data_IF_456652903958
#
_entry.id   IF_456652903958
#
_cell.length_a   1.000
_cell.length_b   1.000
_cell.length_c   1.000
_cell.angle_alpha   90.00
_cell.angle_beta   90.00
_cell.angle_gamma   90.00
#
_symmetry.space_group_name_H-M   'P 1'
#
loop_
_entity.id
_entity.type
_entity.pdbx_description
1 polymer ?
#
# COMPACT_ATOMS: atom_id res chain seq x y z
N UNK A 1 9.09 9.50 -1.51
CA UNK A 1 7.79 9.66 -1.18
C UNK A 1 7.43 9.63 0.36
N UNK A 2 6.98 10.46 1.05
CA UNK A 2 6.74 10.64 2.25
C UNK A 2 5.43 9.61 2.75
N UNK A 3 5.32 9.04 3.89
CA UNK A 3 3.35 8.84 4.30
C UNK A 3 2.86 10.12 4.13
N UNK A 4 1.38 9.58 4.05
CA UNK A 4 0.16 10.45 3.78
C UNK A 4 -0.32 10.18 5.30
N UNK A 5 0.22 11.26 6.36
CA UNK A 5 -0.66 10.97 7.63
C UNK A 5 -1.91 11.78 8.22
N UNK A 6 -3.11 11.53 7.91
CA UNK A 6 -4.17 12.12 7.96
C UNK A 6 -5.09 12.25 9.33
N UNK A 7 -5.30 13.21 9.79
CA UNK A 7 -5.65 12.90 11.19
C UNK A 7 -7.35 13.30 11.52
N UNK A 8 -7.54 13.60 9.92
CA UNK A 8 -9.26 14.31 9.39
C UNK A 8 -9.17 13.66 8.23
N UNK A 9 -9.30 12.31 7.75
CA UNK A 9 -9.38 12.13 6.69
C UNK A 9 -10.47 13.00 5.51
N UNK A 10 -11.78 13.50 5.81
CA UNK A 10 -12.51 13.22 5.24
C UNK A 10 -12.91 15.17 4.96
N UNK A 11 -11.89 15.97 5.62
CA UNK A 11 -11.37 17.05 5.34
C UNK A 11 -10.61 17.74 4.35
N UNK A 12 -9.79 16.36 4.11
CA UNK A 12 -8.62 16.51 2.88
C UNK A 12 -9.21 16.66 1.35
N UNK A 13 -8.72 17.91 0.75
CA UNK A 13 -9.51 17.45 -0.61
C UNK A 13 -9.26 16.88 -1.62
N UNK A 14 -8.30 15.36 -1.12
CA UNK A 14 -7.99 14.50 -2.37
C UNK A 14 -8.87 13.61 -1.70
N UNK A 15 -9.43 13.73 -0.25
CA UNK A 15 -10.79 12.41 0.16
C UNK A 15 -11.48 12.31 -1.24
N UNK A 16 -12.00 10.89 -1.50
CA UNK A 16 -13.32 10.67 -2.02
C UNK A 16 -14.12 10.22 -1.10
N UNK A 17 -15.22 10.87 -0.78
CA UNK A 17 -16.40 9.89 -0.09
C UNK A 17 -17.01 9.10 -1.18
N UNK A 18 -17.16 7.96 -0.49
CA UNK A 18 -18.28 7.20 -1.20
C UNK A 18 -19.31 7.09 -0.52
N UNK A 19 -20.79 7.49 -0.40
CA UNK A 19 -21.75 7.18 0.44
C UNK A 19 -22.03 5.92 0.92
N UNK A 20 -22.14 4.91 -0.42
CA UNK A 20 -22.37 3.51 -0.04
C UNK A 20 -21.50 2.54 0.78
N UNK A 21 -20.23 3.40 0.95
CA UNK A 21 -19.08 2.95 1.99
C UNK A 21 -19.67 3.07 3.49
N UNK A 22 -20.36 3.66 3.56
CA UNK A 22 -20.75 4.19 5.17
C UNK A 22 -19.33 4.93 5.70
N UNK A 23 -18.23 5.61 5.19
CA UNK A 23 -16.78 6.33 5.70
C UNK A 23 -17.21 6.85 6.25
N UNK A 24 -18.27 7.48 6.77
CA UNK A 24 -18.17 8.88 7.76
C UNK A 24 -18.06 8.31 9.58
N UNK A 25 -18.05 6.89 9.54
CA UNK A 25 -16.99 6.14 10.79
C UNK A 25 -15.83 6.13 10.92
N UNK A 26 -15.26 6.09 9.58
CA UNK A 26 -13.42 6.51 9.90
C UNK A 26 -12.95 7.43 9.84
N UNK A 27 -12.49 7.77 11.22
CA UNK A 27 -12.27 9.15 11.58
C UNK A 27 -10.47 9.86 11.60
N UNK A 28 -9.70 8.39 11.34
CA UNK A 28 -8.28 8.30 10.93
C UNK A 28 -7.61 7.22 9.97
N UNK A 29 -6.65 8.07 9.29
CA UNK A 29 -5.91 7.35 7.76
C UNK A 29 -4.61 7.25 7.89
N UNK A 30 -4.03 6.07 7.37
CA UNK A 30 -2.71 6.17 7.04
C UNK A 30 -2.35 5.65 5.80
N UNK A 31 -1.96 6.34 4.92
CA UNK A 31 -1.31 5.46 3.71
C UNK A 31 -0.34 5.43 3.38
N UNK A 32 0.36 4.28 3.61
CA UNK A 32 1.73 3.78 3.45
C UNK A 32 1.69 3.28 2.01
N UNK A 33 2.84 4.03 1.18
CA UNK A 33 3.24 3.59 -0.16
C UNK A 33 4.08 2.55 -0.08
N UNK A 34 3.92 1.33 -0.80
CA UNK A 34 4.61 0.05 -1.32
C UNK A 34 5.76 0.65 -2.38
N UNK A 35 6.84 0.58 -2.30
CA UNK A 35 7.86 1.53 -3.20
C UNK A 35 9.12 0.77 -3.25
N UNK A 36 9.78 0.14 -4.40
CA UNK A 36 10.92 -0.07 -4.35
C UNK A 36 11.59 1.45 -5.55
N UNK A 37 12.78 1.82 -5.07
CA UNK A 37 13.45 3.08 -5.33
C UNK A 37 12.53 4.25 -5.97
N UNK A 38 12.15 4.17 -7.57
CA UNK A 38 11.41 4.94 -7.72
C UNK A 38 9.95 4.44 -8.52
N UNK A 39 10.02 3.05 -8.28
CA UNK A 39 8.76 2.53 -8.17
C UNK A 39 8.19 2.25 -7.37
N UNK A 40 6.89 2.28 -7.95
CA UNK A 40 5.45 1.87 -7.03
C UNK A 40 4.43 0.93 -7.34
N UNK A 41 4.40 -0.02 -6.16
CA UNK A 41 3.78 -1.78 -6.13
C UNK A 41 2.54 -1.47 -5.65
N UNK A 42 2.16 -0.27 -5.05
CA UNK A 42 0.76 -0.15 -4.29
C UNK A 42 0.56 0.62 -3.16
N UNK A 43 -0.38 0.80 -2.81
CA UNK A 43 -0.44 1.56 -1.32
C UNK A 43 -1.58 0.43 -0.43
N UNK A 44 -0.57 0.57 1.12
CA UNK A 44 -1.21 0.12 2.19
C UNK A 44 -2.49 1.21 2.77
N UNK A 45 -3.12 0.82 2.92
CA UNK A 45 -4.67 1.70 3.53
C UNK A 45 -4.99 1.37 5.47
N UNK A 46 -4.76 1.61 5.81
CA UNK A 46 -5.27 1.75 7.18
C UNK A 46 -5.90 2.39 7.88
N UNK A 47 -7.59 2.52 8.30
CA UNK A 47 -8.36 3.18 8.53
C UNK A 47 -9.26 2.49 9.93
N UNK A 48 -9.35 3.97 11.09
CA UNK A 48 -9.84 3.53 12.45
C UNK A 48 -10.82 4.43 12.41
N UNK A 49 -12.12 3.86 13.63
CA UNK A 49 -13.07 5.01 13.96
C UNK A 49 -12.97 5.46 14.52
N UNK A 50 -11.70 5.41 15.59
CA UNK A 50 -11.19 6.30 16.98
C UNK A 50 -10.41 7.32 15.75
N UNK A 51 -10.89 8.66 16.10
CA UNK A 51 -9.60 9.64 15.95
C UNK A 51 -8.63 9.28 16.33
N UNK A 52 -7.65 9.54 16.12
CA UNK A 52 -6.24 9.07 16.32
C UNK A 52 -5.35 9.68 15.74
N UNK A 53 -3.98 9.73 16.17
CA UNK A 53 -3.23 10.11 14.86
C UNK A 53 -2.14 9.08 15.26
N UNK A 54 -1.48 7.99 14.25
CA UNK A 54 -0.65 6.80 14.05
C UNK A 54 0.70 7.29 14.60
N UNK A 55 0.93 6.29 15.79
CA UNK A 55 2.52 6.83 16.27
C UNK A 55 3.79 6.07 15.25
N UNK A 56 4.99 6.79 15.82
CA UNK A 56 5.72 5.88 14.97
C UNK A 56 6.47 4.99 14.44
N UNK A 57 5.62 4.11 15.83
CA UNK A 57 6.55 2.67 16.26
C UNK A 57 5.33 2.01 14.90
N UNK A 58 4.08 2.76 15.12
CA UNK A 58 3.22 1.59 14.09
C UNK A 58 3.44 2.40 12.56
N UNK A 59 4.21 3.69 12.18
CA UNK A 59 4.45 3.78 10.97
C UNK A 59 5.38 2.81 10.60
N UNK A 60 6.28 2.54 11.75
CA UNK A 60 7.22 1.58 11.54
C UNK A 60 7.33 -0.12 10.87
N UNK A 61 6.14 -0.22 12.24
CA UNK A 61 5.47 -1.32 11.80
C UNK A 61 5.02 -1.52 10.44
N UNK A 62 4.13 -0.92 9.87
CA UNK A 62 3.46 -0.86 8.43
C UNK A 62 4.42 -0.70 7.52
N UNK A 63 5.85 -0.13 7.43
CA UNK A 63 6.83 0.17 6.63
C UNK A 63 7.23 -1.98 6.71
N UNK A 64 7.22 -2.60 7.72
CA UNK A 64 7.76 -3.40 7.67
C UNK A 64 7.04 -4.66 6.52
N UNK A 65 5.57 -4.72 7.06
CA UNK A 65 4.70 -5.17 6.37
C UNK A 65 4.83 -4.81 4.89
N UNK A 66 4.84 -3.75 4.51
CA UNK A 66 5.25 -3.14 2.98
C UNK A 66 6.46 -3.84 2.35
N UNK A 67 7.40 -4.19 3.16
CA UNK A 67 8.86 -4.68 2.51
C UNK A 67 8.87 -6.25 2.43
N UNK A 68 7.82 -6.72 3.12
CA UNK A 68 7.40 -7.82 2.89
C UNK A 68 6.49 -8.70 1.45
N UNK A 69 5.67 -7.65 1.79
CA UNK A 69 4.58 -7.30 0.78
C UNK A 69 5.10 -7.36 -0.66
N UNK A 70 6.28 -6.11 -1.06
CA UNK A 70 7.01 -5.87 -1.81
C UNK A 70 8.02 -7.50 -2.12
N UNK A 71 8.34 -7.76 -0.95
CA UNK A 71 9.68 -9.18 -1.92
C UNK A 71 8.58 -10.34 -1.91
N UNK A 72 6.90 -10.49 -1.70
CA UNK A 72 6.19 -11.13 -2.45
C UNK A 72 5.83 -11.06 -3.88
N UNK A 73 5.28 -9.88 -3.74
CA UNK A 73 5.47 -9.36 -5.54
C UNK A 73 6.54 -9.56 -6.31
N UNK A 74 8.17 -9.05 -5.94
CA UNK A 74 8.97 -9.31 -6.67
C UNK A 74 9.46 -10.72 -7.05
N UNK A 75 9.22 -11.43 -6.15
CA UNK A 75 9.30 -12.73 -6.21
C UNK A 75 8.35 -13.54 -7.63
N UNK A 76 7.13 -12.99 -7.34
CA UNK A 76 5.99 -13.30 -8.10
C UNK A 76 6.48 -13.14 -9.69
N UNK A 77 6.51 -11.62 -9.74
CA UNK A 77 6.92 -11.52 -10.89
C UNK A 77 8.53 -11.97 -11.60
N UNK A 78 9.09 -12.47 -10.50
CA UNK A 78 10.53 -13.14 -11.07
C UNK A 78 10.13 -14.38 -11.64
N UNK A 79 8.96 -14.79 -11.15
CA UNK A 79 8.95 -16.31 -11.64
C UNK A 79 8.09 -16.51 -12.51
N UNK A 80 7.14 -15.62 -12.61
CA UNK A 80 6.20 -15.21 -14.05
C UNK A 80 7.14 -14.78 -15.62
N UNK A 81 7.92 -14.47 -15.15
CA UNK A 81 9.25 -13.50 -16.43
C UNK A 81 10.33 -15.12 -16.52
N UNK A 82 10.55 -15.61 -15.40
CA UNK A 82 11.57 -17.02 -15.53
C UNK A 82 10.47 -17.95 -16.64
N UNK A 83 9.04 -18.01 -16.21
CA UNK A 83 8.44 -19.04 -17.07
C UNK A 83 7.74 -18.70 -18.47
N UNK A 84 7.70 -17.40 -18.76
CA UNK A 84 7.70 -16.80 -19.84
C UNK A 84 8.95 -17.12 -20.67
N UNK A 85 10.49 -16.73 -20.29
CA UNK A 85 11.31 -16.89 -21.31
C UNK A 85 11.35 -18.93 -21.43
N UNK A 86 11.12 -19.35 -20.77
CA UNK A 86 11.17 -21.17 -20.60
C UNK A 86 10.47 -21.69 -21.74
N UNK A 87 9.26 -20.78 -21.94
CA UNK A 87 8.57 -21.09 -23.32
C UNK A 87 9.02 -20.42 -24.63
N UNK A 88 9.61 -19.18 -24.58
CA UNK A 88 9.95 -18.09 -25.62
C UNK A 88 10.81 -19.44 -26.50
N UNK A 89 12.02 -20.34 -25.85
CA UNK A 89 12.59 -20.75 -26.91
C UNK A 89 11.99 -22.50 -27.02
N UNK A 90 11.88 -22.51 -28.43
CA UNK A 90 11.29 -23.50 -28.74
C UNK A 90 12.74 -24.45 -28.72
N UNK A 91 12.45 -25.69 -28.62
CA UNK A 91 13.43 -27.19 -28.40
C UNK A 91 14.10 -27.31 -29.87
N UNK A 92 15.45 -27.45 -30.02
CA UNK A 92 15.85 -27.56 -31.31
C UNK A 92 15.37 -28.65 -32.80
#
# INVERSE_FOLDING_TARGET
MQPLNLSKASQDPRYKVFPELNEEKYNSMLSFPITDKKDVFGVINLQTTSMRSFPEDEIYFVSIIANLILSAIKLRQKVASSKMAAKASPAP
#
